data_IF_491944620530
#
_entry.id   IF_491944620530
#
_cell.length_a   1.000
_cell.length_b   1.000
_cell.length_c   1.000
_cell.angle_alpha   90.00
_cell.angle_beta   90.00
_cell.angle_gamma   90.00
#
_symmetry.space_group_name_H-M   'P 1'
#
loop_
_entity.id
_entity.type
_entity.pdbx_description
1 polymer ?
#
# COMPACT_ATOMS: atom_id res chain seq x y z
N UNK A 1 0.44 -11.15 -38.51
CA UNK A 1 0.35 -9.96 -37.97
C UNK A 1 -1.12 -10.24 -36.75
N UNK A 2 -0.23 -10.26 -35.23
CA UNK A 2 -1.33 -10.57 -33.95
C UNK A 2 -1.87 -9.29 -33.64
N UNK A 3 -3.13 -8.98 -34.25
CA UNK A 3 -3.55 -8.00 -33.07
C UNK A 3 -3.70 -8.34 -31.97
N UNK A 4 -3.14 -7.32 -31.12
CA UNK A 4 -2.86 -7.26 -29.58
C UNK A 4 -4.34 -6.47 -28.95
N UNK A 5 -5.47 -7.50 -28.61
CA UNK A 5 -6.62 -6.75 -27.67
C UNK A 5 -5.69 -5.70 -26.58
N UNK A 6 -6.42 -5.11 -26.87
CA UNK A 6 -6.30 -4.09 -25.47
C UNK A 6 -7.67 -3.76 -24.60
N UNK A 7 -7.58 -4.83 -23.36
CA UNK A 7 -8.51 -4.48 -22.42
C UNK A 7 -8.09 -3.37 -21.53
N UNK A 8 -9.34 -2.37 -22.40
CA UNK A 8 -9.69 -1.27 -21.35
C UNK A 8 -10.42 -1.88 -19.80
N UNK A 9 -9.42 -1.38 -18.75
CA UNK A 9 -10.15 -1.11 -17.59
C UNK A 9 -10.81 -0.50 -17.27
N UNK A 10 -12.37 0.13 -17.74
CA UNK A 10 -12.55 0.89 -17.20
C UNK A 10 -13.59 0.58 -15.40
N UNK A 11 -13.09 1.28 -14.53
CA UNK A 11 -14.00 0.64 -13.14
C UNK A 11 -13.72 1.70 -11.79
N UNK A 12 -12.53 2.57 -12.09
CA UNK A 12 -12.66 2.92 -10.91
C UNK A 12 -12.98 4.40 -10.69
N UNK A 13 -13.82 5.07 -10.19
CA UNK A 13 -14.31 6.30 -9.97
C UNK A 13 -13.66 7.00 -8.95
N UNK A 14 -12.84 7.58 -9.53
CA UNK A 14 -12.01 8.42 -8.06
C UNK A 14 -12.68 10.06 -8.30
N UNK A 15 -13.42 9.81 -7.01
CA UNK A 15 -13.67 11.66 -6.88
C UNK A 15 -12.32 12.44 -6.65
N UNK A 16 -13.05 13.13 -7.82
CA UNK A 16 -12.28 14.47 -8.60
C UNK A 16 -12.47 15.84 -7.40
N UNK A 17 -11.55 15.89 -6.51
CA UNK A 17 -11.52 17.40 -5.54
C UNK A 17 -10.62 18.07 -6.56
N UNK A 18 -11.50 19.27 -7.19
CA UNK A 18 -10.72 20.56 -7.48
C UNK A 18 -10.29 21.52 -6.76
N UNK A 19 -9.32 21.70 -7.24
CA UNK A 19 -8.56 22.86 -6.65
C UNK A 19 -9.02 24.19 -7.16
N UNK A 20 -9.87 24.39 -5.23
CA UNK A 20 -10.79 25.56 -5.23
C UNK A 20 -10.54 25.94 -3.49
N UNK A 21 -9.40 26.59 -3.20
CA UNK A 21 -8.77 26.47 -1.98
C UNK A 21 -9.21 25.96 -0.93
N UNK A 22 -8.29 25.61 0.09
CA UNK A 22 -8.37 24.94 1.40
C UNK A 22 -7.25 24.51 1.55
N UNK A 23 -6.24 23.88 0.78
CA UNK A 23 -5.13 22.87 1.22
C UNK A 23 -3.50 23.52 0.68
N UNK A 24 -2.93 23.21 1.51
CA UNK A 24 -1.31 23.76 1.22
C UNK A 24 -0.30 22.33 1.26
N UNK A 25 0.25 22.24 0.05
CA UNK A 25 1.24 20.99 0.48
C UNK A 25 2.65 21.56 1.20
N UNK A 26 3.14 21.02 2.11
CA UNK A 26 4.44 21.46 2.80
C UNK A 26 5.39 20.55 2.31
N UNK A 27 5.43 19.39 2.20
CA UNK A 27 6.24 18.05 2.63
C UNK A 27 5.84 17.13 1.78
N UNK A 28 7.05 15.84 1.50
CA UNK A 28 7.06 14.69 1.39
C UNK A 28 7.53 14.09 2.30
N UNK A 29 6.85 13.58 3.77
CA UNK A 29 7.39 13.20 4.83
C UNK A 29 8.15 11.91 4.94
N UNK A 30 7.95 10.88 4.19
CA UNK A 30 8.50 9.81 4.00
C UNK A 30 7.82 8.79 4.97
N UNK A 31 8.59 7.87 5.29
CA UNK A 31 8.42 7.06 6.24
C UNK A 31 7.81 7.21 7.99
N UNK A 32 6.88 7.04 8.88
CA UNK A 32 6.72 7.37 9.73
C UNK A 32 7.02 6.14 10.83
N UNK A 33 6.91 5.03 10.26
CA UNK A 33 7.11 3.58 11.13
C UNK A 33 6.89 3.85 12.56
N UNK A 34 7.85 3.26 13.49
CA UNK A 34 8.02 3.59 14.87
C UNK A 34 7.73 4.69 15.46
N UNK A 35 7.26 6.02 14.85
CA UNK A 35 7.40 7.31 15.51
C UNK A 35 6.47 7.88 14.79
N UNK A 36 5.17 7.44 14.12
CA UNK A 36 3.72 7.18 13.78
C UNK A 36 3.06 8.50 15.01
N UNK A 37 3.04 7.51 16.09
CA UNK A 37 2.33 8.08 17.14
C UNK A 37 2.92 10.13 17.64
N UNK A 38 4.33 9.90 17.49
CA UNK A 38 4.73 11.29 17.61
C UNK A 38 5.02 12.35 16.72
N UNK A 39 4.86 11.92 15.56
CA UNK A 39 5.01 12.69 14.07
C UNK A 39 3.33 13.09 14.21
N UNK A 40 2.32 12.61 14.48
CA UNK A 40 1.05 12.66 14.27
C UNK A 40 0.42 14.26 15.50
N UNK A 41 1.30 13.46 17.04
CA UNK A 41 0.88 14.35 18.33
C UNK A 41 2.13 15.67 17.56
N UNK A 42 3.07 15.52 17.01
CA UNK A 42 3.53 16.87 16.15
C UNK A 42 2.73 17.91 15.39
N UNK A 43 2.41 17.30 14.42
CA UNK A 43 1.00 17.56 13.83
C UNK A 43 0.07 18.32 14.20
N UNK A 44 -0.61 17.49 15.19
CA UNK A 44 -1.43 18.17 15.96
C UNK A 44 -1.27 19.65 16.69
N UNK A 45 -0.16 19.01 17.26
CA UNK A 45 0.24 20.46 17.73
C UNK A 45 0.63 21.75 16.84
N UNK A 46 1.57 21.16 15.97
CA UNK A 46 1.64 22.49 15.01
C UNK A 46 0.68 23.22 14.01
N UNK A 47 -0.06 22.19 13.69
CA UNK A 47 -1.26 22.76 12.71
C UNK A 47 -3.00 22.96 13.50
N UNK A 48 -2.67 22.21 14.08
CA UNK A 48 -3.96 21.89 14.58
C UNK A 48 -4.89 20.80 14.59
N UNK A 49 -5.67 20.18 15.16
CA UNK A 49 -6.40 18.90 14.72
C UNK A 49 -7.49 18.97 13.96
N UNK A 50 -7.58 18.16 12.49
CA UNK A 50 -8.28 18.64 11.14
C UNK A 50 -7.96 19.64 10.56
N UNK A 51 -6.77 20.38 11.04
CA UNK A 51 -6.22 21.55 10.24
C UNK A 51 -4.81 21.47 9.14
N UNK A 52 -4.70 19.78 9.55
CA UNK A 52 -3.79 19.01 8.59
C UNK A 52 -3.87 17.72 7.94
N UNK A 53 -3.63 17.01 7.10
CA UNK A 53 -3.85 15.58 6.37
C UNK A 53 -2.70 14.68 6.00
N UNK A 54 -2.80 13.79 5.75
CA UNK A 54 -1.93 13.62 5.20
C UNK A 54 -2.47 12.33 4.07
N UNK A 55 -2.06 12.84 2.27
CA UNK A 55 -2.68 12.25 0.99
C UNK A 55 -1.63 11.87 0.31
N UNK A 56 -1.84 10.74 -0.54
CA UNK A 56 -0.88 10.45 -1.60
C UNK A 56 -1.43 11.24 -3.11
N UNK A 57 -0.28 11.88 -3.78
CA UNK A 57 -0.35 12.56 -5.36
C UNK A 57 -0.42 11.51 -5.81
N UNK A 58 -1.91 11.86 -7.03
CA UNK A 58 -2.08 10.50 -8.23
C UNK A 58 -2.67 10.95 -9.01
N UNK A 59 -1.79 11.05 -10.24
CA UNK A 59 -1.78 11.94 -11.34
C UNK A 59 -1.90 13.23 -11.48
N UNK A 60 -3.02 13.84 -11.78
CA UNK A 60 -3.63 15.31 -11.31
C UNK A 60 -4.07 15.79 -10.62
N UNK A 61 -4.10 14.69 -9.48
CA UNK A 61 -5.00 14.93 -7.71
C UNK A 61 -4.62 14.37 -6.37
N UNK A 62 -4.92 14.26 -5.43
CA UNK A 62 -4.46 13.59 -4.48
C UNK A 62 -5.73 12.63 -4.47
N UNK A 63 -5.09 11.19 -3.79
CA UNK A 63 -5.86 10.19 -2.83
C UNK A 63 -6.03 10.16 -1.51
N UNK A 64 -6.89 9.57 -0.86
CA UNK A 64 -6.97 8.95 0.36
C UNK A 64 -6.72 8.08 0.91
N UNK A 65 -6.48 7.30 2.11
CA UNK A 65 -5.66 5.55 2.03
C UNK A 65 -6.70 4.68 2.12
N UNK A 66 -8.12 4.25 1.83
CA UNK A 66 -8.52 3.93 0.88
C UNK A 66 -8.61 3.73 -0.29
N UNK A 67 -8.41 4.30 -1.16
CA UNK A 67 -7.46 4.77 -2.39
C UNK A 67 -6.29 4.11 -2.88
N UNK A 68 -5.47 4.54 -2.02
CA UNK A 68 -4.16 4.20 -1.57
C UNK A 68 -3.87 2.72 -1.37
N UNK A 69 -4.77 1.75 -0.39
CA UNK A 69 -4.79 0.67 -0.24
C UNK A 69 -5.57 0.05 -1.29
N UNK A 70 -6.02 0.04 -2.23
CA UNK A 70 -6.91 0.07 -3.39
C UNK A 70 -5.58 -0.66 -4.38
N UNK A 71 -4.55 0.80 -4.51
CA UNK A 71 -3.42 0.61 -5.71
C UNK A 71 -2.73 -0.01 -5.63
N UNK A 72 -2.00 -0.51 -3.71
CA UNK A 72 -1.43 -1.38 -3.48
C UNK A 72 -2.27 -2.84 -3.54
N UNK A 73 -3.11 -3.16 -3.67
CA UNK A 73 -3.91 -4.51 -3.89
C UNK A 73 -3.89 -4.73 -5.24
N UNK A 74 -4.27 -3.74 -5.81
CA UNK A 74 -3.80 -3.57 -7.57
C UNK A 74 -2.67 -4.22 -7.96
N UNK A 75 -1.12 -3.70 -7.72
CA UNK A 75 0.12 -4.30 -7.39
C UNK A 75 0.31 -5.62 -6.94
N UNK A 76 -0.46 -6.50 -5.73
CA UNK A 76 0.06 -6.96 -5.76
C UNK A 76 -0.34 -8.10 -6.39
N UNK A 77 -1.68 -8.00 -7.21
CA UNK A 77 -2.77 -9.15 -7.92
C UNK A 77 -1.82 -9.28 -8.93
N UNK A 78 -1.33 -8.29 -9.82
CA UNK A 78 -1.01 -7.49 -11.28
C UNK A 78 0.73 -8.52 -10.87
N UNK A 79 1.26 -8.77 -9.75
CA UNK A 79 2.15 -9.80 -9.44
C UNK A 79 1.48 -11.00 -9.36
N UNK A 80 0.84 -11.33 -8.32
CA UNK A 80 0.47 -12.58 -8.39
C UNK A 80 0.02 -13.39 -9.34
N UNK A 81 -0.49 -12.67 -10.60
CA UNK A 81 -0.36 -13.15 -12.20
C UNK A 81 0.91 -13.17 -12.74
N UNK A 82 1.36 -12.35 -12.67
CA UNK A 82 3.37 -12.24 -12.92
C UNK A 82 4.21 -13.51 -12.00
N UNK A 83 3.96 -13.79 -11.33
CA UNK A 83 4.87 -14.76 -10.34
C UNK A 83 3.88 -15.64 -9.81
N UNK A 84 3.03 -16.26 -10.53
CA UNK A 84 2.32 -17.23 -10.03
C UNK A 84 2.07 -18.46 -9.71
N UNK A 85 3.75 -19.04 -9.49
CA UNK A 85 4.13 -19.81 -9.23
C UNK A 85 4.94 -19.64 -7.90
N UNK A 86 4.96 -18.66 -7.52
CA UNK A 86 5.31 -18.10 -6.01
C UNK A 86 4.14 -17.81 -5.02
N UNK A 87 3.06 -17.52 -5.66
CA UNK A 87 1.81 -17.53 -4.90
C UNK A 87 1.23 -18.64 -4.96
N UNK A 88 0.99 -19.05 -5.74
CA UNK A 88 0.67 -20.90 -5.77
C UNK A 88 1.24 -21.62 -4.47
N UNK A 89 2.63 -21.13 -4.33
CA UNK A 89 3.43 -21.67 -3.11
C UNK A 89 2.81 -21.32 -2.02
N UNK A 90 2.63 -19.57 -1.92
CA UNK A 90 2.62 -19.26 -1.14
C UNK A 90 0.18 -20.13 0.10
N UNK A 91 0.16 -19.87 -1.12
CA UNK A 91 -1.38 -20.67 -0.93
C UNK A 91 -1.13 -22.07 -0.17
N UNK A 92 0.28 -22.56 -0.80
CA UNK A 92 -0.26 -24.13 -0.75
C UNK A 92 0.45 -24.41 0.74
N UNK A 93 1.64 -23.20 1.23
CA UNK A 93 1.98 -22.77 2.49
C UNK A 93 1.16 -22.60 3.67
N UNK A 94 0.67 -21.31 3.48
CA UNK A 94 0.38 -20.39 4.58
C UNK A 94 -1.54 -20.66 5.12
N UNK A 95 -1.43 -20.60 6.22
CA UNK A 95 -2.88 -20.75 7.01
C UNK A 95 -3.57 -18.99 6.95
N UNK A 96 -2.49 -18.49 6.94
CA UNK A 96 -2.87 -16.93 7.25
C UNK A 96 -1.24 -16.19 7.18
N UNK A 97 -1.50 -15.20 6.60
CA UNK A 97 -0.50 -13.81 6.21
C UNK A 97 -0.67 -12.98 7.42
N UNK A 98 0.75 -12.16 7.99
CA UNK A 98 0.91 -11.06 8.81
C UNK A 98 1.88 -10.20 8.62
N UNK A 99 1.91 -9.09 8.79
CA UNK A 99 2.99 -8.05 8.53
C UNK A 99 4.16 -8.23 9.71
N UNK A 100 3.63 -7.72 10.79
CA UNK A 100 4.74 -7.86 11.74
C UNK A 100 4.21 -8.62 13.03
N UNK A 101 3.03 -8.58 13.66
CA UNK A 101 2.53 -9.15 14.71
C UNK A 101 1.14 -9.93 14.14
N UNK A 102 1.43 -11.33 15.01
CA UNK A 102 0.20 -11.97 14.66
C UNK A 102 -0.82 -11.81 14.46
N UNK A 103 -1.67 -10.75 15.00
CA UNK A 103 -2.75 -9.53 16.04
C UNK A 103 -3.25 -8.97 14.40
N UNK A 104 -2.72 -9.03 13.61
CA UNK A 104 -2.48 -8.17 12.26
C UNK A 104 -3.41 -9.09 11.49
N UNK A 105 -4.22 -10.18 11.48
CA UNK A 105 -4.83 -11.00 11.35
C UNK A 105 -6.26 -10.70 11.55
N UNK A 106 -6.38 -10.17 12.48
CA UNK A 106 -8.03 -9.70 12.97
C UNK A 106 -8.52 -8.59 12.33
N UNK A 107 -7.71 -7.97 11.39
CA UNK A 107 -8.27 -7.25 10.50
C UNK A 107 -9.04 -7.70 9.10
N UNK A 108 -8.61 -9.12 8.96
CA UNK A 108 -8.92 -9.70 7.82
C UNK A 108 -9.02 -8.91 6.59
N UNK A 109 -10.20 -8.29 6.31
CA UNK A 109 -10.31 -7.83 4.59
C UNK A 109 -10.01 -5.87 4.73
N UNK A 110 -9.90 -5.55 6.41
CA UNK A 110 -10.71 -4.40 6.30
C UNK A 110 -9.66 -3.50 7.09
N UNK A 111 -8.99 -2.23 6.11
CA UNK A 111 -8.02 -1.00 5.74
C UNK A 111 -8.10 -0.23 6.96
N UNK A 112 -9.36 -0.34 7.92
CA UNK A 112 -9.93 0.52 8.87
C UNK A 112 -9.03 0.12 9.95
N UNK A 113 -9.05 -1.44 10.13
CA UNK A 113 -8.86 -2.12 11.63
C UNK A 113 -6.83 -1.59 11.79
N UNK A 114 -6.14 -1.23 12.26
CA UNK A 114 -4.46 -0.53 12.30
C UNK A 114 -4.61 -1.03 13.80
N UNK A 115 -4.04 -2.00 14.05
CA UNK A 115 -3.54 -2.29 15.72
C UNK A 115 -2.68 -2.29 16.10
N UNK A 116 -1.63 -1.97 15.19
CA UNK A 116 -0.33 -2.47 15.68
C UNK A 116 0.21 -0.64 14.90
N UNK A 117 1.74 -0.39 15.64
CA UNK A 117 2.40 0.71 15.79
C UNK A 117 2.47 0.99 14.16
N UNK A 118 2.92 0.16 13.60
CA UNK A 118 3.32 0.40 11.71
C UNK A 118 1.68 0.09 11.22
N UNK A 119 1.58 1.09 10.14
CA UNK A 119 0.65 0.71 9.30
C UNK A 119 0.59 -0.35 8.30
N UNK A 120 -0.04 -1.44 8.64
CA UNK A 120 -0.23 -2.90 7.87
C UNK A 120 -1.34 -3.09 6.57
N UNK A 121 -0.57 -2.81 5.52
CA UNK A 121 -1.33 -2.59 4.22
C UNK A 121 -1.10 -4.06 3.16
N UNK A 122 -0.13 -4.83 3.05
CA UNK A 122 0.35 -5.70 2.63
C UNK A 122 -0.18 -7.67 2.89
N UNK A 123 -0.58 -7.68 4.26
CA UNK A 123 -1.13 -8.96 4.43
C UNK A 123 -2.31 -8.84 4.43
N UNK A 124 -3.65 -7.47 4.53
CA UNK A 124 -4.71 -7.49 3.89
C UNK A 124 -4.65 -7.42 2.51
N UNK A 125 -3.72 -6.47 2.26
CA UNK A 125 -3.87 -6.54 0.22
C UNK A 125 -3.41 -8.26 0.00
N UNK A 126 -2.53 -8.86 0.56
CA UNK A 126 -2.74 -10.42 -0.50
C UNK A 126 -4.14 -11.05 0.24
N UNK A 127 -4.53 -11.21 1.73
CA UNK A 127 -5.75 -11.83 1.86
C UNK A 127 -6.91 -10.98 0.69
N UNK A 128 -7.05 -9.68 0.56
CA UNK A 128 -7.92 -9.29 -0.70
C UNK A 128 -7.59 -9.93 -2.32
N UNK A 129 -6.25 -10.00 -2.78
CA UNK A 129 -5.88 -10.74 -3.94
C UNK A 129 -6.02 -12.44 -3.71
N UNK A 130 -6.65 -13.02 -2.91
CA UNK A 130 -6.96 -14.86 -2.58
C UNK A 130 -8.40 -14.38 -2.85
N UNK A 131 -9.13 -13.49 -2.17
CA UNK A 131 -10.36 -13.25 -2.32
C UNK A 131 -10.76 -13.26 -4.16
N UNK A 132 -9.85 -12.08 -4.48
CA UNK A 132 -10.17 -11.98 -5.87
C UNK A 132 -9.59 -12.77 -6.99
N UNK A 133 -8.76 -13.50 -6.79
CA UNK A 133 -8.57 -15.00 -7.19
C UNK A 133 -9.51 -16.11 -7.31
N UNK A 134 -10.57 -16.14 -6.02
CA UNK A 134 -11.18 -16.87 -5.81
C UNK A 134 -10.48 -18.20 -5.20
N UNK A 135 -9.12 -17.88 -4.64
CA UNK A 135 -8.32 -18.57 -3.47
C UNK A 135 -8.86 -18.75 -2.47
N UNK A 136 -8.11 -19.88 -1.57
CA UNK A 136 -8.16 -19.21 0.10
C UNK A 136 -6.88 -20.14 0.17
N UNK A 137 -6.36 -20.17 1.72
CA UNK A 137 -5.03 -20.61 2.35
C UNK A 137 -5.61 -21.44 2.66
N UNK A 138 -4.68 -22.22 2.27
CA UNK A 138 -4.85 -24.05 2.10
C UNK A 138 -3.68 -24.65 2.98
N UNK A 139 -2.52 -24.37 3.19
CA UNK A 139 -1.34 -24.40 4.42
C UNK A 139 -1.80 -24.44 6.03
N UNK A 140 -0.91 -24.68 6.65
CA UNK A 140 -0.85 -24.72 7.93
C UNK A 140 0.09 -23.32 8.70
N UNK A 141 0.93 -23.05 8.00
CA UNK A 141 1.84 -21.93 8.47
C UNK A 141 1.70 -20.56 8.39
N UNK A 142 1.60 -19.77 9.52
CA UNK A 142 1.56 -18.48 9.81
C UNK A 142 2.77 -17.56 8.99
N UNK A 143 2.75 -17.00 8.03
CA UNK A 143 3.28 -16.13 7.25
C UNK A 143 3.99 -15.09 7.42
N UNK A 144 4.70 -14.17 7.81
CA UNK A 144 5.50 -13.11 7.92
C UNK A 144 5.72 -12.07 6.78
N UNK A 145 4.80 -11.58 6.57
CA UNK A 145 5.26 -10.73 5.21
C UNK A 145 6.18 -9.43 5.12
N UNK A 146 6.21 -9.14 5.86
CA UNK A 146 7.77 -8.06 6.33
C UNK A 146 8.46 -9.12 7.10
N UNK A 147 8.79 -9.83 6.95
CA UNK A 147 10.60 -10.70 7.72
C UNK A 147 11.80 -10.64 6.84
N UNK A 148 12.35 -10.47 6.99
CA UNK A 148 14.06 -10.42 6.38
C UNK A 148 14.59 -11.53 6.96
N UNK A 149 13.97 -12.51 7.30
CA UNK A 149 14.36 -14.32 7.25
C UNK A 149 13.72 -15.22 6.58
N UNK A 150 12.03 -14.82 6.32
CA UNK A 150 11.28 -15.76 5.46
C UNK A 150 11.37 -15.99 4.36
N UNK A 151 11.39 -16.77 3.66
CA UNK A 151 11.59 -16.46 2.05
C UNK A 151 10.21 -15.97 1.29
N UNK A 152 8.83 -15.81 1.95
CA UNK A 152 7.98 -14.93 0.78
C UNK A 152 7.73 -13.65 1.48
N UNK A 153 8.38 -13.26 2.72
CA UNK A 153 8.74 -12.02 3.59
C UNK A 153 9.94 -11.36 3.25
N UNK A 154 10.53 -12.04 2.47
CA UNK A 154 11.97 -11.11 1.20
C UNK A 154 11.28 -10.37 0.19
N UNK A 155 10.41 -11.09 -0.21
CA UNK A 155 10.02 -11.27 -1.77
C UNK A 155 8.67 -10.89 -2.48
N UNK A 156 7.63 -10.79 -0.91
CA UNK A 156 6.66 -10.02 -0.82
C UNK A 156 6.40 -8.95 0.19
N UNK A 157 7.15 -8.85 0.92
CA UNK A 157 7.33 -7.14 1.55
C UNK A 157 7.27 -5.96 0.54
N UNK A 158 6.44 -5.16 0.83
CA UNK A 158 5.95 -4.05 -0.34
C UNK A 158 6.91 -3.22 -1.02
N UNK A 159 8.21 -3.30 0.17
CA UNK A 159 9.69 -2.80 -0.84
C UNK A 159 10.01 -3.53 -2.21
N UNK A 160 9.67 -4.79 -2.16
CA UNK A 160 10.16 -5.47 -3.54
C UNK A 160 8.88 -5.78 -4.15
N UNK A 161 7.64 -5.82 -3.97
CA UNK A 161 6.89 -5.93 -4.97
C UNK A 161 6.58 -5.07 -5.58
N UNK A 162 6.62 -5.19 -7.53
CA UNK A 162 6.87 -3.61 -8.02
C UNK A 162 5.31 -3.16 -8.11
N UNK A 163 5.18 -1.55 -8.00
CA UNK A 163 3.95 -1.00 -8.38
C UNK A 163 3.36 -1.46 -9.74
N UNK A 164 2.05 -1.47 -9.80
CA UNK A 164 1.66 -2.08 -10.89
C UNK A 164 1.56 -0.99 -11.83
N UNK A 165 1.74 0.47 -12.16
CA UNK A 165 1.73 1.53 -12.73
C UNK A 165 3.29 2.39 -12.00
N UNK A 166 4.16 2.76 -12.58
CA UNK A 166 5.36 3.24 -12.43
C UNK A 166 5.88 4.40 -12.55
N UNK A 167 4.98 4.84 -13.86
CA UNK A 167 4.55 6.77 -14.26
C UNK A 167 4.07 7.26 -13.32
N UNK A 168 3.12 7.06 -12.35
CA UNK A 168 2.39 7.59 -11.36
C UNK A 168 3.35 7.65 -10.03
N UNK A 169 4.69 7.30 -9.90
CA UNK A 169 5.30 7.70 -9.21
C UNK A 169 6.01 8.85 -8.79
N UNK A 170 6.14 9.82 -7.71
CA UNK A 170 6.60 11.11 -8.09
C UNK A 170 7.85 11.22 -7.60
N UNK A 171 8.43 11.36 -8.78
CA UNK A 171 10.18 12.31 -8.69
C UNK A 171 10.34 13.39 -8.26
N UNK A 172 11.61 13.27 -7.95
CA UNK A 172 12.72 12.72 -7.49
C UNK A 172 12.18 11.56 -6.38
N UNK A 173 12.41 9.84 -6.60
CA UNK A 173 12.08 9.15 -5.92
C UNK A 173 12.57 9.46 -4.18
N UNK A 174 11.71 9.22 -2.93
CA UNK A 174 12.58 9.16 -1.67
C UNK A 174 13.25 7.90 -1.63
N UNK A 175 14.37 7.97 -0.62
CA UNK A 175 15.32 7.14 -0.57
C UNK A 175 14.77 6.38 0.96
N UNK A 176 15.10 5.10 1.02
CA UNK A 176 15.09 4.08 1.75
C UNK A 176 15.34 2.29 1.69
N UNK A 177 14.81 1.67 2.67
CA UNK A 177 14.85 0.49 2.36
C UNK A 177 14.39 -0.56 1.21
N UNK A 178 13.41 0.23 0.63
CA UNK A 178 12.77 -0.39 -0.81
C UNK A 178 13.38 -0.20 -1.83
N UNK A 179 13.09 -0.63 -3.17
CA UNK A 179 13.67 -1.08 -4.24
C UNK A 179 12.47 0.26 -4.75
N UNK A 180 13.72 1.17 -5.88
CA UNK A 180 12.78 1.77 -7.13
C UNK A 180 11.89 1.36 -7.72
N UNK A 181 10.66 1.77 -8.04
CA UNK A 181 9.19 1.69 -8.93
C UNK A 181 8.59 0.18 -7.40
N UNK A 182 8.74 -0.07 -6.27
CA UNK A 182 7.89 -0.76 -6.03
C UNK A 182 6.77 -0.57 -5.48
N UNK A 183 6.06 -1.05 -4.71
CA UNK A 183 4.55 -0.46 -4.04
C UNK A 183 4.91 0.35 -2.90
N UNK A 184 6.30 -0.17 -2.11
CA UNK A 184 6.44 1.03 -1.23
C UNK A 184 6.71 2.44 -1.81
N UNK A 185 8.00 2.48 -2.51
CA UNK A 185 8.37 3.88 -3.37
C UNK A 185 7.02 4.26 -3.45
N UNK A 186 6.20 3.75 -4.55
CA UNK A 186 5.09 4.58 -4.29
C UNK A 186 4.56 5.48 -3.39
N UNK A 187 4.14 4.18 -2.09
CA UNK A 187 3.63 4.51 -0.83
C UNK A 187 4.31 5.76 -0.36
N UNK A 188 5.42 5.54 -0.49
CA UNK A 188 6.91 7.02 0.52
C UNK A 188 7.15 7.65 -0.58
N UNK A 189 7.17 7.94 -1.59
CA UNK A 189 7.69 8.66 -2.78
C UNK A 189 6.30 9.65 -3.41
N UNK A 190 4.90 9.74 -3.01
CA UNK A 190 3.40 10.42 -3.13
C UNK A 190 3.02 10.40 -2.09
N UNK A 191 3.20 10.16 -0.83
CA UNK A 191 3.10 10.87 -0.01
C UNK A 191 3.12 12.15 0.55
N UNK A 192 2.10 13.20 0.75
CA UNK A 192 2.05 14.71 0.86
C UNK A 192 1.44 14.85 2.45
N UNK A 193 1.84 15.45 3.24
CA UNK A 193 1.09 16.55 4.16
C UNK A 193 1.19 17.83 3.64
N UNK A 194 -0.33 17.89 4.18
CA UNK A 194 -1.11 19.17 3.58
C UNK A 194 -1.37 19.91 4.70
N UNK A 195 -1.52 21.06 4.91
CA UNK A 195 -2.27 22.14 5.98
C UNK A 195 -2.95 22.69 5.29
N UNK A 196 -4.46 23.20 6.06
CA UNK A 196 -5.24 24.14 5.89
C UNK A 196 -4.64 25.23 5.46
N UNK A 197 -5.25 26.20 4.19
CA UNK A 197 -5.04 27.71 4.12
C UNK A 197 -6.38 28.40 5.05
#
# INVERSE_FOLDING_TARGET
>A
MRRLLKISIKGIKFFRFGNKMGWKNIERPGVFGDKKAEIIAGYDSEYGKSNWRIVHKHAEGFIQFPEVCKLFEESYLQDSIRRETLWAQLRDTALDVYDIDESDRESGLDYSIQNNVATHIQDIAIRNVFVRRGWEFEGSELVQIRSKAEPFGKVLTPGRVPFHDPQLIVVPHLAGWWDINSVEDFYQSNKVLQVRE
#
